data_IF_424107471432
#
_entry.id   IF_424107471432
#
_cell.length_a   1.000
_cell.length_b   1.000
_cell.length_c   1.000
_cell.angle_alpha   90.00
_cell.angle_beta   90.00
_cell.angle_gamma   90.00
#
_symmetry.space_group_name_H-M   'P 1'
#
loop_
_entity.id
_entity.type
_entity.pdbx_description
1 polymer ?
#
# COMPACT_ATOMS: atom_id res chain seq x y z
N UNK A 1 25.56 -14.12 13.02
CA UNK A 1 25.13 -13.68 11.80
C UNK A 1 23.97 -14.02 10.96
N UNK A 2 23.86 -15.49 11.02
CA UNK A 2 23.11 -15.89 10.29
C UNK A 2 20.98 -15.52 10.51
N UNK A 3 21.64 -15.50 11.82
CA UNK A 3 20.15 -14.96 12.59
C UNK A 3 19.83 -13.39 12.23
N UNK A 4 20.56 -12.51 12.57
CA UNK A 4 20.60 -11.31 11.98
C UNK A 4 20.02 -11.16 10.55
N UNK A 5 20.50 -11.76 9.58
CA UNK A 5 20.70 -11.67 7.67
C UNK A 5 18.92 -11.96 8.02
N UNK A 6 18.78 -12.91 8.57
CA UNK A 6 17.24 -13.55 8.66
C UNK A 6 16.38 -12.69 9.11
N UNK A 7 16.41 -12.17 9.60
CA UNK A 7 15.40 -11.12 10.59
C UNK A 7 15.29 -9.90 9.69
N UNK A 8 16.54 -9.34 8.67
CA UNK A 8 16.74 -8.30 7.88
C UNK A 8 16.09 -8.86 6.74
N UNK A 9 15.96 -9.77 6.43
CA UNK A 9 15.06 -10.00 5.31
C UNK A 9 14.22 -9.97 5.33
N UNK A 10 13.79 -10.40 6.81
CA UNK A 10 12.00 -10.42 6.92
C UNK A 10 11.23 -8.92 7.24
N UNK A 11 12.33 -8.25 7.93
CA UNK A 11 12.09 -6.52 8.06
C UNK A 11 12.22 -6.07 6.53
N UNK A 12 12.60 -6.54 5.92
CA UNK A 12 12.95 -5.85 4.67
C UNK A 12 11.79 -6.23 3.91
N UNK A 13 11.06 -7.23 4.16
CA UNK A 13 9.77 -7.93 3.82
C UNK A 13 8.48 -6.70 4.14
N UNK A 14 8.72 -6.83 5.62
CA UNK A 14 7.52 -6.30 6.07
C UNK A 14 7.44 -4.85 5.84
N UNK A 15 8.67 -4.08 5.68
CA UNK A 15 8.91 -2.84 4.91
C UNK A 15 8.60 -2.88 3.68
N UNK A 16 8.61 -3.68 2.60
CA UNK A 16 7.88 -3.17 1.57
C UNK A 16 5.99 -3.36 1.44
N UNK A 17 5.91 -4.65 2.42
CA UNK A 17 4.34 -4.63 2.75
C UNK A 17 3.77 -3.18 2.92
N UNK A 18 4.38 -2.71 3.88
CA UNK A 18 4.44 -1.37 4.36
C UNK A 18 3.86 0.16 3.34
N UNK A 19 4.76 -0.26 2.43
CA UNK A 19 5.60 0.31 1.05
C UNK A 19 3.98 0.56 0.23
N UNK A 20 3.85 -0.65 -0.51
CA UNK A 20 2.79 -1.28 -1.19
C UNK A 20 1.75 -0.77 -0.57
N UNK A 21 1.26 -1.18 0.68
CA UNK A 21 0.00 -0.65 1.46
C UNK A 21 -0.15 1.36 0.97
N UNK A 22 0.83 1.95 1.71
CA UNK A 22 0.79 3.27 1.47
C UNK A 22 0.84 3.59 0.38
N UNK A 23 1.38 3.24 -0.61
CA UNK A 23 1.76 4.10 -2.33
C UNK A 23 0.43 3.28 -2.92
N UNK A 24 -0.26 2.52 -3.01
CA UNK A 24 -1.47 1.83 -3.07
C UNK A 24 -2.76 3.07 -2.70
N UNK A 25 -2.67 3.23 -1.25
CA UNK A 25 -3.28 3.81 -0.34
C UNK A 25 -2.99 5.42 -1.15
N UNK A 26 -1.99 6.13 -1.48
CA UNK A 26 -1.74 7.37 -2.09
C UNK A 26 -2.35 7.72 -3.00
N UNK A 27 -2.45 6.52 -4.20
CA UNK A 27 -2.74 6.67 -5.47
C UNK A 27 -4.75 6.48 -5.53
N UNK A 28 -5.44 5.80 -3.99
CA UNK A 28 -6.54 6.10 -3.97
C UNK A 28 -6.96 7.65 -3.13
N UNK A 29 -6.25 8.03 -2.35
CA UNK A 29 -5.90 9.46 -2.40
C UNK A 29 -6.24 10.33 -3.21
N UNK A 30 -5.36 10.42 -4.23
CA UNK A 30 -5.46 11.11 -5.37
C UNK A 30 -5.83 11.21 -5.93
N UNK A 31 -6.97 9.85 -6.38
CA UNK A 31 -8.04 9.63 -7.33
C UNK A 31 -9.38 10.56 -6.61
N UNK A 32 -9.28 10.38 -5.45
CA UNK A 32 -10.70 10.87 -4.05
C UNK A 32 -10.48 12.28 -3.96
N UNK A 33 -9.36 13.14 -4.17
CA UNK A 33 -9.30 14.33 -3.64
C UNK A 33 -10.28 15.61 -4.47
N UNK A 34 -10.69 16.13 -4.04
CA UNK A 34 -12.15 16.73 -4.69
C UNK A 34 -10.87 18.02 -5.20
N UNK A 35 -10.23 18.65 -4.98
CA UNK A 35 -8.82 19.33 -5.67
C UNK A 35 -8.04 18.68 -7.55
N UNK A 36 -8.10 18.05 -7.04
CA UNK A 36 -7.85 17.06 -8.46
C UNK A 36 -9.20 16.51 -9.33
N UNK A 37 -9.95 16.53 -8.57
CA UNK A 37 -11.57 16.87 -9.31
C UNK A 37 -11.69 17.92 -9.74
N UNK A 38 -11.56 19.24 -9.41
CA UNK A 38 -11.74 20.22 -9.73
C UNK A 38 -10.27 20.88 -10.75
N UNK A 39 -9.17 20.48 -10.88
CA UNK A 39 -8.08 20.92 -11.80
C UNK A 39 -7.84 20.36 -12.66
N UNK A 40 -8.26 18.89 -12.78
CA UNK A 40 -8.38 17.92 -14.09
C UNK A 40 -9.86 17.56 -14.25
N UNK A 41 -10.23 18.83 -14.45
CA UNK A 41 -12.01 18.47 -15.20
C UNK A 41 -11.49 18.47 -16.99
N UNK A 42 -10.33 18.68 -17.10
CA UNK A 42 -10.15 18.47 -18.91
C UNK A 42 -10.32 17.31 -19.45
N UNK A 43 -10.24 16.10 -18.32
CA UNK A 43 -9.83 15.14 -19.37
C UNK A 43 -11.14 13.60 -18.64
N UNK A 44 -11.79 14.10 -17.98
CA UNK A 44 -12.95 13.09 -18.03
C UNK A 44 -14.02 12.98 -19.20
N UNK A 45 -13.82 13.68 -20.34
CA UNK A 45 -14.26 13.11 -21.51
C UNK A 45 -13.33 12.81 -22.61
N UNK A 46 -12.17 11.94 -21.99
CA UNK A 46 -11.15 11.26 -23.29
C UNK A 46 -10.35 10.06 -23.04
N UNK A 47 -10.65 9.85 -21.43
CA UNK A 47 -10.29 8.60 -20.31
C UNK A 47 -11.40 8.04 -20.06
N UNK A 48 -12.17 6.80 -20.23
CA UNK A 48 -13.34 6.21 -19.63
C UNK A 48 -13.23 6.46 -18.26
N UNK A 49 -14.41 7.13 -17.80
CA UNK A 49 -14.47 6.94 -16.52
C UNK A 49 -14.35 4.95 -15.43
N UNK A 50 -14.65 4.51 -16.49
CA UNK A 50 -14.11 2.83 -16.10
C UNK A 50 -12.55 2.71 -16.05
N UNK A 51 -11.82 2.70 -16.83
CA UNK A 51 -10.52 3.15 -16.40
C UNK A 51 -10.00 3.54 -15.15
N UNK A 52 -10.27 4.85 -14.71
CA UNK A 52 -10.07 5.27 -13.39
C UNK A 52 -10.82 4.66 -12.16
N UNK A 53 -12.09 4.08 -12.45
CA UNK A 53 -12.79 3.15 -11.70
C UNK A 53 -12.12 1.97 -11.12
N UNK A 54 -11.68 1.21 -12.44
CA UNK A 54 -10.79 0.01 -12.04
C UNK A 54 -9.93 0.11 -11.47
N UNK A 55 -8.89 1.17 -11.49
CA UNK A 55 -7.86 1.72 -11.12
C UNK A 55 -7.73 1.50 -9.66
N UNK A 56 -8.56 2.55 -9.57
CA UNK A 56 -8.93 3.01 -7.88
C UNK A 56 -9.38 1.76 -7.28
N UNK A 57 -10.33 0.85 -7.48
CA UNK A 57 -10.38 -0.20 -6.67
C UNK A 57 -9.38 -1.14 -6.88
N UNK A 58 -8.44 -1.38 -7.55
CA UNK A 58 -7.46 -2.11 -7.44
C UNK A 58 -6.71 -2.20 -6.70
N UNK A 59 -6.04 -0.16 -6.53
CA UNK A 59 -5.27 -0.05 -5.53
C UNK A 59 -5.89 0.16 -4.47
N UNK A 60 -6.89 0.24 -4.12
CA UNK A 60 -7.95 0.15 -3.00
C UNK A 60 -7.90 -1.22 -2.45
N UNK A 61 -8.13 -1.99 -3.34
CA UNK A 61 -7.77 -3.82 -2.87
C UNK A 61 -6.99 -4.36 -2.44
N UNK A 62 -5.55 -3.44 -3.01
CA UNK A 62 -4.12 -3.83 -2.54
C UNK A 62 -3.76 -3.16 -1.30
N UNK A 63 -4.21 -2.17 -0.88
CA UNK A 63 -3.92 -1.21 0.65
C UNK A 63 -4.54 -2.20 1.10
N UNK A 64 -5.73 -2.72 1.03
CA UNK A 64 -6.53 -3.96 2.18
C UNK A 64 -5.89 -4.89 2.12
N UNK A 65 -5.51 -5.40 1.10
CA UNK A 65 -4.99 -7.00 1.46
C UNK A 65 -3.47 -6.85 1.81
N UNK A 66 -2.58 -5.93 1.70
CA UNK A 66 -1.37 -5.84 2.18
C UNK A 66 -1.48 -5.10 3.87
N UNK A 67 -2.38 -4.40 4.15
CA UNK A 67 -2.65 -4.06 5.39
C UNK A 67 -2.99 -5.41 6.01
N UNK A 68 -3.89 -5.90 5.84
CA UNK A 68 -4.24 -7.37 6.36
C UNK A 68 -3.07 -8.41 7.07
N UNK A 69 -2.23 -8.51 6.20
CA UNK A 69 -1.13 -8.98 5.96
C UNK A 69 -0.10 -8.76 7.51
N UNK A 70 0.22 -7.68 7.27
CA UNK A 70 0.23 -6.95 9.10
C UNK A 70 -0.53 -7.32 10.27
N UNK A 71 -1.71 -7.42 9.80
CA UNK A 71 -2.79 -6.92 11.40
C UNK A 71 -3.62 -8.27 11.40
N UNK A 72 -3.02 -9.40 10.72
CA UNK A 72 -3.86 -10.97 11.02
C UNK A 72 -3.28 -11.21 12.73
N UNK A 73 -4.21 -11.76 12.78
CA UNK A 73 -3.70 -12.29 14.45
C UNK A 73 -4.04 -14.16 14.00
N UNK A 74 -4.05 -14.64 12.67
CA UNK A 74 -3.62 -15.69 12.50
C UNK A 74 -1.93 -16.06 12.92
N UNK A 75 -2.19 -17.82 13.43
CA UNK A 75 -0.32 -18.03 13.36
C UNK A 75 0.32 -18.08 12.55
N UNK A 76 -0.66 -18.32 11.13
CA UNK A 76 -0.10 -18.97 10.06
C UNK A 76 0.36 -17.78 9.47
N UNK A 77 0.38 -16.23 9.91
CA UNK A 77 0.54 -15.20 8.79
C UNK A 77 2.24 -15.09 9.25
N UNK A 78 3.10 -15.08 8.88
CA UNK A 78 4.24 -15.19 9.16
C UNK A 78 4.63 -13.69 9.04
N UNK A 79 4.55 -12.74 8.42
CA UNK A 79 4.97 -11.00 8.36
C UNK A 79 3.90 -10.25 8.96
N UNK A 80 3.06 -10.48 10.36
CA UNK A 80 2.35 -10.03 10.86
C UNK A 80 3.12 -9.73 12.06
N UNK A 81 2.81 -8.40 12.50
CA UNK A 81 3.33 -8.44 13.70
C UNK A 81 3.02 -9.18 15.17
N UNK A 82 1.59 -9.49 15.37
CA UNK A 82 1.63 -10.46 16.23
C UNK A 82 2.47 -11.53 16.47
N UNK A 83 2.89 -12.58 14.79
CA UNK A 83 3.82 -13.60 14.64
C UNK A 83 4.92 -12.84 15.12
N UNK A 84 5.46 -11.90 14.15
CA UNK A 84 6.59 -11.27 14.91
C UNK A 84 7.49 -11.54 16.07
N UNK A 85 6.01 -10.28 16.86
CA UNK A 85 6.54 -9.94 17.86
C UNK A 85 6.57 -11.49 18.89
N UNK A 86 6.07 -12.49 18.54
CA UNK A 86 5.83 -13.84 19.30
C UNK A 86 7.22 -14.68 18.84
N UNK A 87 8.39 -14.19 18.15
CA UNK A 87 9.15 -15.02 17.29
C UNK A 87 10.49 -14.22 18.53
N UNK A 88 10.41 -13.22 18.93
CA UNK A 88 11.02 -12.28 20.18
C UNK A 88 11.06 -13.17 21.40
N UNK A 89 9.87 -13.79 21.78
CA UNK A 89 10.01 -14.70 23.09
C UNK A 89 10.73 -15.93 23.59
N UNK A 90 11.07 -16.07 24.59
CA UNK A 90 12.28 -17.01 25.21
C UNK A 90 12.09 -18.39 24.40
N UNK A 91 13.60 -18.99 24.08
CA UNK A 91 12.75 -19.91 23.26
C UNK A 91 12.27 -19.92 22.12
N UNK A 92 12.49 -19.06 21.48
CA UNK A 92 11.94 -18.59 20.04
C UNK A 92 13.05 -18.03 19.05
N UNK A 93 12.67 -18.09 17.85
CA UNK A 93 13.36 -17.96 16.65
C UNK A 93 14.53 -16.76 16.79
N UNK A 94 14.35 -15.60 17.83
CA UNK A 94 14.99 -14.72 18.03
C UNK A 94 15.14 -13.88 19.27
N UNK A 95 14.99 -14.98 20.27
CA UNK A 95 15.26 -15.15 21.80
C UNK A 95 16.91 -14.44 21.91
N UNK A 96 17.68 -15.03 21.49
CA UNK A 96 19.00 -14.39 21.28
C UNK A 96 19.11 -13.03 20.70
N UNK A 97 18.14 -12.33 20.26
CA UNK A 97 18.37 -10.81 20.02
C UNK A 97 17.72 -9.42 20.93
N UNK A 98 17.87 -8.84 21.11
CA UNK A 98 17.81 -7.98 22.46
C UNK A 98 16.78 -7.22 22.03
N UNK A 99 15.34 -6.92 22.56
CA UNK A 99 13.95 -6.22 22.53
C UNK A 99 13.78 -5.94 23.48
N UNK A 100 13.69 -4.72 23.99
CA UNK A 100 13.21 -4.50 25.33
C UNK A 100 11.95 -5.06 25.34
N UNK A 101 11.45 -5.40 26.64
CA UNK A 101 9.98 -5.96 27.19
C UNK A 101 8.86 -4.65 27.30
N UNK A 102 9.67 -3.30 27.21
CA UNK A 102 9.09 -1.89 27.16
C UNK A 102 8.38 -1.58 25.57
N UNK A 103 9.30 -1.99 24.18
CA UNK A 103 8.78 -2.50 23.15
C UNK A 103 7.93 -3.42 22.90
N UNK A 104 7.87 -4.38 23.25
CA UNK A 104 6.90 -5.66 23.10
C UNK A 104 5.87 -5.25 23.50
N UNK A 105 5.47 -4.40 24.89
CA UNK A 105 4.69 -4.23 25.66
C UNK A 105 3.90 -2.85 24.90
N UNK A 106 4.68 -1.92 24.12
CA UNK A 106 4.07 -0.80 23.63
C UNK A 106 3.38 -1.17 22.59
N UNK A 107 4.21 -2.21 21.53
CA UNK A 107 3.18 -2.85 20.11
C UNK A 107 2.26 -3.61 20.57
N UNK A 108 2.22 -4.01 21.52
CA UNK A 108 1.15 -4.84 22.09
C UNK A 108 -0.41 -4.40 22.44
N UNK A 109 0.12 -3.10 22.90
CA UNK A 109 -0.71 -1.74 23.58
C UNK A 109 -1.27 -0.86 22.59
N UNK A 110 -0.69 -0.67 20.67
CA UNK A 110 -1.16 -0.30 20.16
C UNK A 110 -1.95 -1.27 18.81
N UNK A 111 -1.70 -2.05 19.31
CA UNK A 111 -2.34 -3.47 18.43
C UNK A 111 -3.89 -3.73 19.25
N UNK A 112 -3.77 -3.71 20.34
CA UNK A 112 -5.06 -3.43 21.54
C UNK A 112 -5.95 -2.31 21.24
N UNK A 113 -5.24 -1.53 21.47
CA UNK A 113 -6.06 0.08 20.58
C UNK A 113 -6.89 0.04 19.51
N UNK A 114 -5.68 -0.69 18.62
CA UNK A 114 -6.44 -0.40 17.01
C UNK A 114 -7.25 -1.62 16.49
N UNK A 115 -7.86 -2.15 17.74
CA UNK A 115 -8.92 -4.08 17.39
C UNK A 115 -9.58 -3.32 16.81
N UNK A 116 -10.78 -2.42 16.83
CA UNK A 116 -11.97 -2.19 16.26
C UNK A 116 -11.55 -1.50 14.59
N UNK A 117 -10.47 -1.33 14.03
CA UNK A 117 -9.93 -0.92 12.99
C UNK A 117 -9.11 -2.26 12.50
N UNK A 118 -8.88 -3.11 13.35
CA UNK A 118 -8.59 -4.40 12.93
C UNK A 118 -9.70 -5.31 12.04
N UNK A 119 -10.42 -5.25 13.17
CA UNK A 119 -11.52 -6.19 12.56
C UNK A 119 -12.41 -5.50 11.34
N UNK A 120 -12.58 -4.33 11.47
CA UNK A 120 -13.08 -3.82 10.06
C UNK A 120 -12.36 -4.02 8.75
N UNK A 121 -11.04 -4.22 9.12
CA UNK A 121 -10.26 -4.28 7.96
C UNK A 121 -10.49 -5.88 7.86
N UNK A 122 -10.35 -6.99 8.39
CA UNK A 122 -10.97 -8.21 8.26
C UNK A 122 -11.87 -8.81 7.64
N UNK A 123 -12.79 -7.53 7.69
CA UNK A 123 -14.36 -7.55 7.31
C UNK A 123 -14.19 -7.00 5.77
N UNK A 124 -13.59 -6.13 5.40
CA UNK A 124 -13.27 -5.21 4.63
C UNK A 124 -12.57 -6.55 3.28
N UNK A 125 -11.58 -7.06 3.86
CA UNK A 125 -10.39 -8.14 3.24
C UNK A 125 -11.65 -9.07 2.99
N UNK A 126 -12.48 -9.60 3.53
CA UNK A 126 -13.46 -10.70 3.17
C UNK A 126 -14.25 -10.50 2.16
N UNK A 127 -14.77 -9.26 2.32
CA UNK A 127 -15.58 -8.42 1.03
C UNK A 127 -15.18 -8.25 -0.36
N UNK A 128 -13.60 -8.33 0.07
CA UNK A 128 -12.65 -7.74 -1.41
C UNK A 128 -12.43 -8.77 -2.08
N UNK A 129 -12.40 -10.11 -1.29
CA UNK A 129 -12.15 -11.27 -1.92
C UNK A 129 -13.35 -12.30 -2.38
N UNK A 130 -14.69 -12.01 -1.45
CA UNK A 130 -15.45 -12.28 -1.83
C UNK A 130 -16.71 -11.84 -3.56
N UNK A 131 -16.20 -10.83 -3.62
CA UNK A 131 -17.05 -10.15 -4.66
C UNK A 131 -16.21 -9.11 -5.90
N UNK A 132 -15.17 -9.73 -6.54
CA UNK A 132 -14.64 -9.29 -7.67
C UNK A 132 -15.30 -8.57 -8.02
N UNK A 133 -16.94 -8.82 -8.48
CA UNK A 133 -17.83 -8.10 -9.89
C UNK A 133 -18.87 -7.24 -9.46
N UNK A 134 -18.76 -6.74 -7.90
CA UNK A 134 -19.59 -5.60 -7.03
C UNK A 134 -19.23 -3.83 -7.07
N UNK A 135 -19.61 -2.91 -7.21
CA UNK A 135 -19.44 -1.45 -7.22
C UNK A 135 -18.60 -1.35 -5.44
N UNK A 136 -17.60 -1.33 -5.37
CA UNK A 136 -16.99 -0.95 -4.35
C UNK A 136 -17.05 0.33 -3.43
N UNK A 137 -18.30 1.07 -4.38
CA UNK A 137 -18.75 1.95 -3.63
C UNK A 137 -19.93 1.65 -2.43
N UNK A 138 -20.07 0.38 -2.17
CA UNK A 138 -20.84 -0.67 -1.25
C UNK A 138 -19.62 -0.96 -0.47
N UNK A 139 -18.43 -0.71 -0.34
CA UNK A 139 -17.55 -1.24 0.84
C UNK A 139 -17.06 0.23 1.72
N UNK A 140 -16.89 1.18 0.95
CA UNK A 140 -16.85 2.66 1.20
C UNK A 140 -17.35 2.30 2.56
N UNK A 141 -17.24 2.59 3.67
CA UNK A 141 -18.31 3.26 4.55
C UNK A 141 -18.16 1.66 5.76
N UNK A 142 -17.32 0.80 5.60
CA UNK A 142 -17.19 -0.39 6.15
C UNK A 142 -15.41 0.24 7.43
N UNK A 143 -14.52 1.08 7.01
CA UNK A 143 -13.48 1.51 6.86
C UNK A 143 -13.64 2.86 6.13
N UNK A 144 -13.04 4.62 7.09
CA UNK A 144 -13.32 5.06 6.57
C UNK A 144 -11.68 5.71 5.75
N UNK A 145 -11.33 6.64 4.91
CA UNK A 145 -9.70 6.53 4.93
C UNK A 145 -9.18 7.41 6.20
N UNK A 146 -9.60 7.94 7.22
CA UNK A 146 -9.07 8.24 8.41
C UNK A 146 -8.33 7.01 8.80
N UNK A 147 -9.00 6.33 9.23
CA UNK A 147 -8.78 4.75 9.46
C UNK A 147 -7.89 4.11 9.18
N UNK A 148 -7.73 3.84 7.73
CA UNK A 148 -6.85 3.40 6.80
C UNK A 148 -5.52 3.63 7.22
N UNK A 149 -5.47 5.24 6.89
CA UNK A 149 -4.49 6.13 6.86
C UNK A 149 -3.62 6.02 8.37
N UNK A 150 -3.96 5.82 9.61
CA UNK A 150 -4.20 5.52 11.10
C UNK A 150 -3.22 4.19 10.87
N UNK A 151 -4.08 3.29 10.20
CA UNK A 151 -3.64 2.24 10.25
C UNK A 151 -1.89 1.82 9.80
N UNK A 152 -1.96 2.52 8.28
CA UNK A 152 -0.55 2.55 7.76
C UNK A 152 0.16 3.15 8.97
N UNK A 153 -0.20 4.13 9.42
CA UNK A 153 1.23 4.88 10.86
C UNK A 153 1.00 3.84 11.84
N UNK A 154 0.00 3.51 12.41
CA UNK A 154 0.18 2.43 13.51
C UNK A 154 1.58 1.47 12.61
N UNK A 155 1.25 0.75 11.48
CA UNK A 155 2.12 -0.05 10.49
C UNK A 155 3.36 0.33 10.62
N UNK A 156 3.80 1.20 10.64
CA UNK A 156 5.26 2.10 10.19
C UNK A 156 5.82 2.26 11.52
N UNK A 157 4.50 2.28 12.85
CA UNK A 157 5.60 2.48 14.24
C UNK A 157 5.92 1.02 14.68
N UNK A 158 4.84 0.84 14.65
CA UNK A 158 5.45 -0.65 14.75
C UNK A 158 6.70 -1.49 13.86
N UNK A 159 7.10 -0.79 13.13
CA UNK A 159 8.06 -1.40 12.09
C UNK A 159 9.28 -0.71 12.78
N UNK A 160 9.15 0.85 13.04
CA UNK A 160 10.32 1.30 13.20
C UNK A 160 10.44 0.94 15.14
N UNK A 161 9.56 0.41 15.82
CA UNK A 161 10.27 -0.33 16.91
C UNK A 161 11.02 -1.31 17.06
N UNK A 162 10.21 -2.12 15.56
CA UNK A 162 11.24 -3.18 15.76
C UNK A 162 12.52 -3.16 15.20
N UNK A 163 12.65 -2.43 14.39
CA UNK A 163 13.66 -1.93 13.21
C UNK A 163 14.84 -1.24 14.29
N UNK A 164 14.63 -0.14 15.05
CA UNK A 164 15.34 0.38 15.96
C UNK A 164 16.03 -0.38 17.15
N UNK A 165 14.62 -0.81 17.37
CA UNK A 165 15.16 -1.90 18.92
C UNK A 165 16.83 -3.17 18.29
N UNK A 166 16.56 -3.39 17.07
CA UNK A 166 17.52 -4.70 16.78
C UNK A 166 18.71 -3.77 16.19
N UNK A 167 18.49 -2.68 15.23
CA UNK A 167 19.77 -2.18 14.14
C UNK A 167 20.15 -0.58 15.10
N UNK A 168 19.90 -0.27 16.26
CA UNK A 168 20.14 1.12 16.97
C UNK A 168 19.55 2.39 15.77
N UNK A 169 19.06 2.64 14.82
CA UNK A 169 18.83 3.15 13.16
C UNK A 169 17.35 3.21 13.44
N UNK A 170 16.81 4.55 13.05
CA UNK A 170 15.28 4.64 12.24
C UNK A 170 15.48 4.28 10.88
N UNK A 171 14.19 3.87 10.58
CA UNK A 171 13.87 3.84 9.32
C UNK A 171 12.85 4.54 8.66
N UNK A 172 12.80 5.33 7.50
CA UNK A 172 12.52 6.32 7.25
C UNK A 172 11.35 5.75 5.92
N UNK A 173 10.44 5.65 5.88
CA UNK A 173 9.35 5.35 4.86
C UNK A 173 9.20 6.35 4.24
N UNK A 174 9.01 7.69 4.04
CA UNK A 174 8.66 8.50 3.44
C UNK A 174 9.64 9.05 2.45
N UNK A 175 10.63 8.47 2.01
CA UNK A 175 11.80 8.61 1.23
C UNK A 175 11.10 8.69 -0.69
N UNK A 176 11.32 10.13 -1.18
CA UNK A 176 10.76 9.94 -2.41
C UNK A 176 11.44 9.30 -3.55
N UNK A 177 11.31 8.33 -3.82
CA UNK A 177 12.27 7.98 -4.84
C UNK A 177 11.09 6.68 -5.79
N UNK A 178 10.67 6.74 -7.05
CA UNK A 178 9.96 5.63 -7.69
C UNK A 178 8.48 5.55 -6.98
N UNK A 179 7.73 6.36 -6.75
CA UNK A 179 6.43 6.22 -6.49
C UNK A 179 5.20 6.12 -7.08
N UNK A 180 4.23 5.20 -7.23
CA UNK A 180 3.46 5.23 -8.42
C UNK A 180 2.82 6.24 -8.82
N UNK A 181 2.80 7.48 -7.70
CA UNK A 181 2.48 8.81 -7.96
C UNK A 181 2.81 8.93 -9.19
N UNK A 182 4.39 9.45 -8.77
CA UNK A 182 5.25 9.81 -9.91
C UNK A 182 5.21 9.58 -11.09
N UNK A 183 5.08 7.64 -11.27
CA UNK A 183 4.73 7.49 -12.80
C UNK A 183 2.89 7.66 -12.91
N UNK A 184 2.37 7.86 -12.06
CA UNK A 184 0.96 8.05 -12.62
C UNK A 184 0.96 10.00 -13.00
N UNK A 185 1.54 10.76 -12.20
CA UNK A 185 1.53 12.19 -12.90
C UNK A 185 2.06 11.82 -14.35
N UNK A 186 3.89 11.48 -14.36
CA UNK A 186 3.95 11.12 -15.85
C UNK A 186 3.01 10.83 -16.85
N UNK A 187 2.48 9.57 -16.70
CA UNK A 187 1.19 8.95 -17.11
C UNK A 187 0.15 9.64 -17.81
N UNK A 188 -0.14 10.47 -16.67
CA UNK A 188 -1.18 11.88 -16.95
C UNK A 188 -0.59 12.59 -17.76
N UNK A 189 0.97 13.23 -17.55
CA UNK A 189 1.35 14.03 -18.82
C UNK A 189 1.19 13.31 -19.89
N UNK A 190 1.63 12.21 -20.19
CA UNK A 190 1.60 11.52 -21.78
C UNK A 190 0.31 11.35 -22.19
N UNK A 191 -0.81 10.39 -21.28
CA UNK A 191 -2.20 11.04 -22.21
C UNK A 191 -2.65 11.95 -22.22
N UNK A 192 -2.28 13.07 -21.82
CA UNK A 192 -2.60 14.33 -22.17
C UNK A 192 -2.12 15.05 -23.46
N UNK A 193 -1.05 14.71 -23.68
CA UNK A 193 0.16 14.59 -24.59
C UNK A 193 -0.21 14.11 -25.62
N UNK A 194 -0.94 12.98 -25.62
CA UNK A 194 -1.59 11.55 -26.69
C UNK A 194 -3.12 12.47 -27.33
N UNK A 195 -3.58 13.02 -26.00
CA UNK A 195 -4.64 13.61 -26.33
C UNK A 195 -5.21 14.74 -26.98
N UNK A 196 -4.08 15.27 -27.17
CA UNK A 196 -3.70 16.25 -27.54
C UNK A 196 -3.43 16.85 -29.24
N UNK A 197 -2.78 15.88 -28.94
CA UNK A 197 -1.71 15.63 -30.39
C UNK A 197 -2.25 14.21 -31.11
N UNK A 198 -3.76 13.66 -31.19
CA UNK A 198 -3.85 12.56 -31.39
C UNK A 198 -3.59 12.59 -32.56
N UNK A 199 -4.21 12.93 -33.67
CA UNK A 199 -4.16 13.30 -34.79
C UNK A 199 -3.04 12.90 -35.45
N UNK A 200 -1.79 13.79 -35.04
CA UNK A 200 -0.63 14.05 -35.68
C UNK A 200 0.35 13.13 -35.24
N UNK A 201 0.02 12.30 -34.05
CA UNK A 201 0.74 11.18 -33.65
C UNK A 201 0.58 9.73 -34.50
N UNK A 202 -1.12 9.79 -35.05
CA UNK A 202 -1.51 8.37 -35.58
C UNK A 202 -0.99 8.57 -36.69
N UNK A 203 -0.94 9.99 -37.70
CA UNK A 203 -0.44 10.76 -39.00
C UNK A 203 1.05 9.86 -38.91
N UNK A 204 1.98 10.04 -38.20
CA UNK A 204 3.12 9.85 -37.80
C UNK A 204 3.51 8.73 -37.64
N UNK A 205 2.42 7.91 -37.07
CA UNK A 205 2.64 6.29 -37.27
C UNK A 205 2.20 5.81 -38.06
N UNK A 206 1.15 6.48 -38.86
CA UNK A 206 1.07 5.65 -40.44
C UNK A 206 2.07 5.84 -41.61
N UNK A 207 3.12 6.74 -41.03
CA UNK A 207 3.73 7.45 -41.97
C UNK A 207 4.91 6.11 -41.53
N UNK A 208 5.41 6.09 -40.39
CA UNK A 208 6.38 5.39 -39.82
C UNK A 208 6.13 3.51 -40.52
N UNK A 209 4.94 3.41 -40.56
CA UNK A 209 4.48 2.24 -40.60
C UNK A 209 4.71 1.70 -42.50
N UNK A 210 4.52 2.92 -43.25
CA UNK A 210 4.59 2.95 -44.92
C UNK A 210 6.10 3.02 -44.80
N UNK A 211 6.49 3.56 -44.27
CA UNK A 211 8.15 3.58 -44.43
C UNK A 211 8.98 1.68 -44.44
N UNK A 212 8.21 1.40 -42.86
CA UNK A 212 9.33 -0.16 -43.15
C UNK A 212 8.57 -1.14 -43.84
N UNK A 213 7.21 -1.14 -44.78
CA UNK A 213 6.95 -1.53 -45.79
C UNK A 213 7.31 -1.75 -47.19
N UNK A 214 8.33 -0.97 -47.20
CA UNK A 214 9.08 -0.11 -48.85
C UNK A 214 10.14 -0.75 -48.48
#
# INVERSE_FOLDING_TARGET
MLIQNNLQEELTTISRIILNAKSSFDVVLFLNNDNHKKANLINKEKISSDFFRFVEVNFFRITIIELFKLFSSNKNDYYSFYSLGTRFNSGQKYDKLTISNDTLKSIRLLLKQSKNSIKKLMVLRNKVYAHSDQDFKNYIGIMDIKEINNLISISKTIFNNFYSETYKKEFFFDFPLGTPLDNLEHLFEKIEFYSSNYESVMLQQYDQMNKAIN
#
